data_IF_042982338991
#
_entry.id   IF_042982338991
#
_cell.length_a   1.000
_cell.length_b   1.000
_cell.length_c   1.000
_cell.angle_alpha   90.00
_cell.angle_beta   90.00
_cell.angle_gamma   90.00
#
_symmetry.space_group_name_H-M   'P 1'
#
loop_
_entity.id
_entity.type
_entity.pdbx_description
1 polymer ?
#
# COMPACT_ATOMS: atom_id res chain seq x y z
N UNK A 1 15.71 12.20 -7.38
CA UNK A 1 15.32 11.14 -7.31
C UNK A 1 14.50 9.65 -8.43
N UNK A 2 15.21 9.26 -9.11
CA UNK A 2 14.63 8.32 -10.02
C UNK A 2 14.39 6.93 -9.41
N UNK A 3 13.20 6.87 -8.86
CA UNK A 3 12.38 5.62 -7.43
C UNK A 3 11.45 5.45 -8.70
N UNK A 4 11.23 4.10 -9.40
CA UNK A 4 10.23 3.19 -9.99
C UNK A 4 9.35 2.50 -8.84
N UNK A 5 8.25 3.01 -8.94
CA UNK A 5 6.84 2.86 -7.51
C UNK A 5 6.35 1.78 -8.37
N UNK A 6 5.69 0.35 -8.05
CA UNK A 6 4.80 -0.34 -8.58
C UNK A 6 3.63 0.10 -7.89
N UNK A 7 2.11 0.17 -8.13
CA UNK A 7 1.40 0.06 -8.21
C UNK A 7 0.54 -1.28 -7.60
N UNK A 8 0.42 -1.23 -6.72
CA UNK A 8 -0.24 -3.16 -6.34
C UNK A 8 -1.79 -2.84 -6.56
N UNK A 9 -2.23 -3.88 -7.49
CA UNK A 9 -3.44 -3.40 -7.82
C UNK A 9 -4.06 -4.92 -8.03
N UNK A 10 -3.92 -5.55 -6.80
CA UNK A 10 -4.71 -7.22 -6.62
C UNK A 10 -3.81 -7.74 -4.92
N UNK A 11 -5.23 -8.85 -4.72
CA UNK A 11 -4.52 -9.45 -3.55
C UNK A 11 -3.18 -10.27 -3.44
N UNK A 12 -2.98 -10.60 -4.53
CA UNK A 12 -1.78 -12.11 -4.67
C UNK A 12 -0.91 -10.74 -4.59
N UNK A 13 -0.62 -9.43 -4.89
CA UNK A 13 0.40 -8.17 -5.05
C UNK A 13 0.35 -7.91 -3.77
N UNK A 14 -0.69 -7.64 -2.83
CA UNK A 14 -0.79 -7.09 -1.55
C UNK A 14 -0.15 -8.43 -1.06
N UNK A 15 -0.42 -9.81 -0.93
CA UNK A 15 -0.06 -10.39 -0.04
C UNK A 15 1.37 -10.61 -0.49
N UNK A 16 1.90 -10.98 -1.45
CA UNK A 16 3.31 -11.09 -1.60
C UNK A 16 4.40 -9.75 -1.30
N UNK A 17 3.72 -8.58 -1.12
CA UNK A 17 4.19 -7.75 -0.60
C UNK A 17 5.05 -7.97 1.02
N UNK A 18 3.46 -8.31 1.33
CA UNK A 18 4.08 -9.00 2.54
C UNK A 18 4.56 -9.67 3.15
N UNK A 19 4.73 -10.73 2.48
CA UNK A 19 6.09 -11.81 2.31
C UNK A 19 7.06 -11.50 2.14
N UNK A 20 7.43 -10.49 0.93
CA UNK A 20 8.86 -10.00 0.73
C UNK A 20 9.30 -9.12 1.76
N UNK A 21 8.16 -8.68 2.82
CA UNK A 21 8.56 -7.07 3.64
C UNK A 21 8.59 -5.94 2.84
N UNK A 22 9.02 -5.89 1.98
CA UNK A 22 8.86 -4.39 0.93
C UNK A 22 8.48 -3.57 2.02
N UNK A 23 8.94 -1.94 1.63
CA UNK A 23 7.92 -1.07 1.89
C UNK A 23 7.20 -0.72 0.67
N UNK A 24 5.95 -0.55 1.78
CA UNK A 24 4.76 0.32 0.80
C UNK A 24 4.30 1.44 1.11
N UNK A 25 3.73 2.10 0.29
CA UNK A 25 3.05 3.58 0.35
C UNK A 25 1.41 3.20 0.24
N UNK A 26 0.91 4.36 0.98
CA UNK A 26 -0.48 4.47 0.91
C UNK A 26 -0.95 5.80 0.34
N UNK A 27 -1.35 5.93 -1.12
CA UNK A 27 -1.83 7.24 -1.96
C UNK A 27 -3.24 6.71 -1.84
N UNK A 28 -3.56 8.57 -1.89
CA UNK A 28 -5.06 8.67 -2.65
C UNK A 28 -5.08 9.25 -3.48
N UNK A 29 -6.20 8.90 -4.56
CA UNK A 29 -6.29 9.40 -5.82
C UNK A 29 -7.18 11.19 -5.44
N UNK A 30 -6.12 11.44 -6.62
CA UNK A 30 -6.63 13.03 -6.42
C UNK A 30 -7.60 13.49 -7.67
N UNK A 31 -7.58 12.85 -8.37
CA UNK A 31 -8.30 12.91 -9.73
C UNK A 31 -7.37 12.61 -11.13
N UNK A 32 -7.66 12.52 -12.14
CA UNK A 32 -6.59 12.40 -13.56
C UNK A 32 -5.30 11.24 -12.54
N UNK A 33 -4.27 11.53 -13.27
CA UNK A 33 -2.52 11.20 -13.22
C UNK A 33 -2.40 11.83 -11.50
N UNK A 34 -3.20 12.54 -11.13
CA UNK A 34 -2.48 13.35 -9.56
C UNK A 34 -2.90 12.32 -8.24
N UNK A 35 -1.49 11.87 -7.41
CA UNK A 35 -1.99 11.31 -6.25
C UNK A 35 -1.27 11.92 -5.03
N UNK A 36 -1.79 11.67 -3.94
CA UNK A 36 -1.49 12.21 -2.59
C UNK A 36 -1.05 11.10 -2.00
N UNK A 37 0.37 11.50 -1.09
CA UNK A 37 1.00 10.37 -0.54
C UNK A 37 0.41 10.58 1.13
N UNK A 38 -0.91 9.57 1.01
CA UNK A 38 -1.49 9.34 2.66
C UNK A 38 -0.14 9.37 3.56
N UNK A 39 0.48 7.90 3.51
CA UNK A 39 1.03 7.75 4.63
C UNK A 39 2.51 6.89 3.75
N UNK A 40 3.87 7.11 4.38
CA UNK A 40 4.56 6.49 3.94
C UNK A 40 5.21 5.45 4.26
N UNK A 41 4.43 4.69 5.06
CA UNK A 41 3.93 3.41 5.36
C UNK A 41 5.01 2.80 6.09
N UNK A 42 5.31 1.34 5.33
CA UNK A 42 6.34 0.64 6.33
C UNK A 42 5.92 -0.94 5.61
N UNK A 43 6.51 -2.07 6.46
CA UNK A 43 6.25 -3.14 6.07
C UNK A 43 4.68 -3.50 6.30
N UNK A 44 4.38 -4.23 5.31
CA UNK A 44 2.75 -4.81 5.71
C UNK A 44 2.70 -6.08 6.94
N UNK A 45 1.72 -5.92 7.46
CA UNK A 45 2.16 -6.63 9.22
C UNK A 45 0.99 -7.94 8.56
N UNK A 46 -0.31 -6.90 7.85
CA UNK A 46 -1.68 -7.92 8.22
C UNK A 46 -2.92 -7.68 6.68
N UNK A 47 -2.93 -8.33 5.64
CA UNK A 47 -4.09 -8.63 5.09
C UNK A 47 -5.34 -9.11 5.73
N UNK A 48 -6.43 -8.44 5.91
CA UNK A 48 -7.57 -8.83 5.51
C UNK A 48 -8.13 -8.50 4.05
N UNK A 49 -9.89 -9.24 3.88
CA UNK A 49 -10.64 -8.59 2.66
C UNK A 49 -11.21 -6.81 3.25
N UNK A 50 -11.53 -7.09 4.45
CA UNK A 50 -11.86 -5.42 4.86
C UNK A 50 -10.70 -4.57 4.97
N UNK A 51 -9.29 -4.48 5.69
CA UNK A 51 -8.72 -3.64 5.79
C UNK A 51 -7.07 -4.48 5.74
N UNK A 52 -6.21 -3.40 5.76
CA UNK A 52 -4.59 -3.58 5.85
C UNK A 52 -3.91 -3.06 6.75
N UNK A 53 -3.04 -3.69 7.61
CA UNK A 53 -2.21 -3.25 8.97
C UNK A 53 -1.29 -2.71 8.29
N UNK A 54 -0.34 -2.12 8.05
CA UNK A 54 1.05 -1.01 7.55
C UNK A 54 1.47 -0.60 9.24
N UNK A 55 2.79 -0.77 9.67
CA UNK A 55 3.40 -0.93 10.70
C UNK A 55 2.41 0.54 11.70
N UNK A 56 1.61 -0.90 12.33
CA UNK A 56 0.59 -0.15 13.37
C UNK A 56 -0.49 0.00 12.59
N UNK A 57 -0.59 0.93 11.90
CA UNK A 57 -1.76 2.07 11.85
C UNK A 57 -2.63 1.05 10.44
N UNK A 58 -4.28 0.83 10.75
CA UNK A 58 -5.11 0.29 9.64
C UNK A 58 -5.97 1.07 8.65
N UNK A 59 -6.03 0.36 6.91
CA UNK A 59 -6.18 0.84 5.95
C UNK A 59 -7.43 0.65 5.77
N UNK A 60 -8.33 1.28 5.75
CA UNK A 60 -9.68 0.35 5.11
C UNK A 60 -9.83 0.10 3.73
N UNK A 61 -10.23 -1.07 2.56
CA UNK A 61 -10.06 -1.80 1.44
C UNK A 61 -11.29 -1.08 1.43
N UNK A 62 -11.68 -0.22 0.04
CA UNK A 62 -12.85 0.48 -0.45
C UNK A 62 -13.13 -0.35 -1.63
#
# INVERSE_FOLDING_TARGET
>A
MNHTYKMLKSDIELFTSCIKTVRVYVVQPLGGDLIDIVDYGGVMEKITPESIKINGSYFSRK
#
